data_IF_345743953811
#
_entry.id   IF_345743953811
#
_cell.length_a   1.000
_cell.length_b   1.000
_cell.length_c   1.000
_cell.angle_alpha   90.00
_cell.angle_beta   90.00
_cell.angle_gamma   90.00
#
_symmetry.space_group_name_H-M   'P 1'
#
loop_
_entity.id
_entity.type
_entity.pdbx_description
1 polymer ?
#
# COMPACT_ATOMS: atom_id res chain seq x y z
N UNK A 1 -26.35 -47.73 8.85
CA UNK A 1 -25.39 -47.12 7.99
C UNK A 1 -25.23 -45.79 7.33
N UNK A 2 -26.54 -45.19 8.00
CA UNK A 2 -25.82 -43.79 7.54
C UNK A 2 -25.32 -42.76 8.52
N UNK A 3 -25.55 -43.54 9.97
CA UNK A 3 -24.51 -42.28 10.71
C UNK A 3 -22.99 -43.23 11.01
N UNK A 4 -22.80 -44.41 10.19
CA UNK A 4 -21.05 -44.40 10.36
C UNK A 4 -20.72 -44.11 8.76
N UNK A 5 -21.76 -43.77 7.42
CA UNK A 5 -20.95 -43.24 6.22
C UNK A 5 -20.98 -41.65 6.77
N UNK A 6 -22.05 -40.67 7.83
CA UNK A 6 -22.02 -39.38 8.27
C UNK A 6 -20.94 -39.52 8.88
N UNK A 7 -19.93 -40.02 9.53
CA UNK A 7 -18.83 -40.36 10.53
C UNK A 7 -17.62 -40.67 9.88
N UNK A 8 -17.37 -41.95 8.49
CA UNK A 8 -16.54 -41.64 8.11
C UNK A 8 -16.45 -40.55 7.25
N UNK A 9 -16.91 -39.84 6.42
CA UNK A 9 -17.60 -38.42 5.49
C UNK A 9 -16.23 -37.66 6.14
N UNK A 10 -17.14 -37.19 7.88
CA UNK A 10 -16.71 -35.98 8.73
C UNK A 10 -15.47 -36.55 8.88
N UNK A 11 -14.80 -37.70 9.12
CA UNK A 11 -13.24 -38.47 9.37
C UNK A 11 -12.63 -37.55 8.18
N UNK A 12 -12.98 -38.61 7.19
CA UNK A 12 -12.16 -38.07 6.02
C UNK A 12 -11.99 -36.60 5.69
N UNK A 13 -13.17 -35.95 5.47
CA UNK A 13 -12.67 -34.46 5.49
C UNK A 13 -12.09 -33.74 6.59
N UNK A 14 -12.06 -33.79 7.24
CA UNK A 14 -11.64 -33.57 8.63
C UNK A 14 -9.62 -33.76 8.68
N UNK A 15 -9.57 -34.83 8.14
CA UNK A 15 -8.51 -35.28 7.68
C UNK A 15 -7.73 -35.03 6.79
N UNK A 16 -8.28 -34.42 5.65
CA UNK A 16 -7.88 -33.85 4.44
C UNK A 16 -8.05 -32.08 4.34
N UNK A 17 -8.59 -31.70 5.18
CA UNK A 17 -8.40 -30.18 5.80
C UNK A 17 -7.48 -30.15 6.29
N UNK A 18 -6.67 -31.20 7.49
CA UNK A 18 -5.94 -30.69 8.19
C UNK A 18 -4.39 -30.93 7.32
N UNK A 19 -4.66 -32.07 6.62
CA UNK A 19 -3.61 -32.17 5.55
C UNK A 19 -3.47 -31.48 5.05
N UNK A 20 -4.25 -30.35 4.13
CA UNK A 20 -4.26 -28.95 3.49
C UNK A 20 -3.38 -28.06 4.12
N UNK A 21 -3.76 -27.82 5.12
CA UNK A 21 -3.48 -26.72 6.48
C UNK A 21 -1.65 -26.92 6.41
N UNK A 22 -1.82 -28.90 7.34
CA UNK A 22 -0.46 -28.35 7.65
C UNK A 22 0.38 -28.22 6.46
N UNK A 23 0.49 -28.86 5.44
CA UNK A 23 1.16 -28.63 4.00
C UNK A 23 1.34 -27.31 3.37
N UNK A 24 -0.09 -26.41 3.58
CA UNK A 24 0.11 -24.87 3.78
C UNK A 24 0.98 -24.10 4.23
N UNK A 25 1.12 -24.62 5.80
CA UNK A 25 1.69 -23.71 7.13
C UNK A 25 3.43 -24.05 6.20
N UNK A 26 3.96 -25.50 6.14
CA UNK A 26 5.16 -26.11 5.85
C UNK A 26 5.46 -25.24 4.35
N UNK A 27 4.98 -25.38 3.35
CA UNK A 27 5.26 -24.21 2.03
C UNK A 27 5.60 -22.78 2.42
N UNK A 28 4.60 -22.46 3.50
CA UNK A 28 4.81 -21.02 3.38
C UNK A 28 5.98 -20.12 4.66
N UNK A 29 6.44 -21.73 5.74
CA UNK A 29 7.69 -21.40 6.11
C UNK A 29 8.80 -21.47 5.69
N UNK A 30 8.99 -22.46 4.74
CA UNK A 30 9.90 -22.92 3.59
C UNK A 30 10.25 -21.77 2.63
N UNK A 31 9.06 -21.02 2.31
CA UNK A 31 9.41 -20.04 1.16
C UNK A 31 9.83 -18.56 1.82
N UNK A 32 9.50 -18.35 2.77
CA UNK A 32 9.85 -16.88 3.83
C UNK A 32 10.88 -17.56 4.23
N UNK A 33 11.53 -18.61 4.65
CA UNK A 33 13.06 -18.72 5.12
C UNK A 33 14.10 -18.01 4.18
N UNK A 34 13.70 -18.97 2.32
CA UNK A 34 14.12 -18.68 1.45
C UNK A 34 14.41 -17.82 0.66
N UNK A 35 13.25 -16.91 0.85
CA UNK A 35 13.40 -15.15 0.80
C UNK A 35 13.80 -14.47 1.74
N UNK A 36 14.10 -14.67 2.91
CA UNK A 36 14.88 -14.34 3.79
C UNK A 36 16.44 -14.33 3.92
N UNK A 37 16.65 -15.23 3.48
CA UNK A 37 18.05 -15.86 2.61
C UNK A 37 18.65 -14.83 1.30
N UNK A 38 17.67 -14.84 0.47
CA UNK A 38 17.83 -14.35 -0.64
C UNK A 38 17.82 -12.48 -0.45
N UNK A 39 17.34 -12.07 0.85
CA UNK A 39 17.25 -10.47 0.95
C UNK A 39 18.54 -10.31 1.39
N UNK A 40 19.24 -11.30 2.40
CA UNK A 40 20.49 -11.25 3.65
C UNK A 40 21.46 -10.81 2.32
N UNK A 41 21.45 -12.46 1.01
CA UNK A 41 22.65 -12.02 -0.02
C UNK A 41 22.48 -11.15 -0.62
N UNK A 42 21.20 -10.42 -1.17
CA UNK A 42 21.18 -9.32 -2.00
C UNK A 42 21.74 -7.83 -1.12
N UNK A 43 21.27 -7.93 0.00
CA UNK A 43 21.84 -6.69 0.87
C UNK A 43 23.02 -6.87 0.81
N UNK A 44 23.71 -7.43 1.40
CA UNK A 44 24.91 -7.73 1.51
C UNK A 44 25.75 -7.28 0.00
N UNK A 45 25.48 -7.84 -1.41
CA UNK A 45 25.63 -7.89 -2.16
C UNK A 45 25.82 -6.24 -2.73
N UNK A 46 24.67 -5.48 -2.84
CA UNK A 46 24.54 -3.98 -3.11
C UNK A 46 25.76 -3.34 -2.08
N UNK A 47 25.54 -3.43 -0.96
CA UNK A 47 26.53 -2.68 0.53
C UNK A 47 27.50 -2.80 -0.14
N UNK A 48 28.09 -3.79 -0.19
CA UNK A 48 29.74 -4.34 -0.94
C UNK A 48 29.95 -3.05 -2.51
N UNK A 49 29.10 -3.33 -3.28
CA UNK A 49 29.17 -2.98 -4.85
C UNK A 49 28.98 -1.03 -4.37
N UNK A 50 28.30 -0.94 -3.52
CA UNK A 50 28.08 0.44 -3.34
C UNK A 50 29.28 1.31 -2.11
N UNK A 51 30.35 0.49 -1.27
CA UNK A 51 30.81 0.52 -0.77
C UNK A 51 32.53 0.48 -1.23
N UNK A 52 32.79 -0.13 -2.72
CA UNK A 52 33.51 -0.15 -3.65
C UNK A 52 33.51 0.80 -4.79
N UNK A 53 32.14 1.29 -4.88
CA UNK A 53 32.42 2.28 -5.66
C UNK A 53 32.60 3.95 -4.95
N UNK A 54 31.96 4.02 -3.54
CA UNK A 54 32.39 5.17 -2.68
C UNK A 54 34.19 5.26 -2.34
N UNK A 55 34.68 4.27 -2.44
CA UNK A 55 36.33 4.26 -2.21
C UNK A 55 36.91 4.51 -3.35
N UNK A 56 36.24 4.77 -4.83
CA UNK A 56 37.11 5.28 -6.03
C UNK A 56 36.55 6.56 -6.37
N UNK A 57 35.90 7.61 -5.45
CA UNK A 57 35.38 8.75 -5.55
C UNK A 57 35.95 9.74 -4.76
N UNK A 58 36.61 11.03 -5.76
CA UNK A 58 36.87 11.91 -5.43
C UNK A 58 37.42 12.59 -4.09
N UNK A 59 38.42 13.62 -3.84
CA UNK A 59 38.55 13.73 -2.19
C UNK A 59 37.39 14.92 -2.09
N UNK A 60 37.14 15.40 -3.44
CA UNK A 60 36.25 16.96 -3.06
C UNK A 60 34.70 16.43 -3.25
N UNK A 61 34.38 15.26 -3.47
CA UNK A 61 32.92 14.23 -2.91
C UNK A 61 32.98 14.53 -1.25
N UNK A 62 34.04 13.95 -0.38
CA UNK A 62 33.91 13.55 0.64
C UNK A 62 34.09 15.29 2.03
N UNK A 63 34.39 16.39 1.49
CA UNK A 63 34.53 17.53 1.90
C UNK A 63 32.97 18.13 1.55
N UNK A 64 31.85 18.27 0.99
CA UNK A 64 30.85 18.25 0.54
C UNK A 64 29.93 17.64 1.46
N UNK A 65 30.15 16.13 1.92
CA UNK A 65 28.92 15.69 2.26
C UNK A 65 29.63 14.83 3.39
N UNK A 66 28.24 15.10 4.40
CA UNK A 66 28.73 14.50 5.68
C UNK A 66 29.37 12.85 5.71
N UNK A 67 29.96 12.64 6.51
CA UNK A 67 30.40 10.78 6.55
C UNK A 67 28.82 10.37 7.57
N UNK A 68 28.30 10.92 8.10
CA UNK A 68 26.92 10.86 8.86
C UNK A 68 26.07 9.95 8.09
N UNK A 69 25.96 11.09 6.90
CA UNK A 69 24.73 10.97 5.72
C UNK A 69 24.94 9.83 5.35
N UNK A 70 26.46 9.63 4.70
CA UNK A 70 26.89 8.41 3.57
C UNK A 70 26.84 7.49 4.51
N UNK A 71 27.11 7.66 5.84
CA UNK A 71 26.62 5.87 6.58
C UNK A 71 25.22 5.42 6.70
N UNK A 72 24.52 6.44 7.05
CA UNK A 72 23.27 6.17 6.91
C UNK A 72 22.48 5.82 5.79
N UNK A 73 22.82 6.16 4.12
CA UNK A 73 22.43 6.04 2.79
C UNK A 73 23.09 4.54 2.81
N UNK A 74 24.07 3.78 3.14
CA UNK A 74 24.83 3.19 2.98
C UNK A 74 24.10 1.85 3.66
N UNK A 75 23.87 2.46 5.12
CA UNK A 75 23.37 1.17 5.87
C UNK A 75 21.61 1.10 5.47
N UNK A 76 20.88 2.29 5.83
CA UNK A 76 19.18 2.70 6.18
C UNK A 76 18.71 2.43 4.18
N UNK A 77 19.21 3.38 3.27
CA UNK A 77 18.36 2.83 1.69
C UNK A 77 18.82 2.07 1.36
N UNK A 78 19.90 1.22 1.23
CA UNK A 78 20.03 0.21 0.35
C UNK A 78 19.36 -1.22 1.43
N UNK A 79 19.01 -0.90 2.75
CA UNK A 79 18.13 -2.10 3.20
C UNK A 79 16.96 -1.70 2.86
N UNK A 80 15.87 -0.28 2.60
CA UNK A 80 14.99 -0.20 2.23
C UNK A 80 14.77 -0.68 1.29
N UNK A 81 15.62 -0.28 0.20
CA UNK A 81 15.81 -0.52 -1.47
C UNK A 81 15.89 -2.36 -1.36
N UNK A 82 16.65 -3.03 -0.72
CA UNK A 82 17.33 -4.01 -1.18
C UNK A 82 15.37 -5.22 -0.51
N UNK A 83 14.78 -4.51 0.33
CA UNK A 83 13.47 -5.25 1.12
C UNK A 83 12.67 -5.21 -0.01
N UNK A 84 11.87 -3.60 -0.48
CA UNK A 84 11.19 -3.05 -1.44
C UNK A 84 11.15 -4.14 -2.46
N UNK A 85 12.49 -4.55 -3.47
CA UNK A 85 12.65 -5.28 -4.14
C UNK A 85 12.01 -6.45 -3.67
N UNK A 86 13.00 -7.53 -3.18
CA UNK A 86 12.66 -8.67 -2.26
C UNK A 86 11.32 -9.01 -2.15
N UNK A 87 10.53 -7.66 -1.58
CA UNK A 87 9.09 -8.03 -1.23
C UNK A 87 8.25 -8.32 -2.56
N UNK A 88 8.01 -6.97 -3.47
CA UNK A 88 7.85 -7.19 -5.18
C UNK A 88 8.04 -8.06 -5.25
N UNK A 89 9.21 -8.41 -5.32
CA UNK A 89 9.43 -9.81 -6.15
C UNK A 89 8.58 -11.30 -5.71
N UNK A 90 8.46 -11.14 -4.77
CA UNK A 90 8.00 -12.62 -3.76
C UNK A 90 6.62 -12.32 -4.27
N UNK A 91 5.83 -11.17 -4.05
CA UNK A 91 4.17 -10.37 -4.00
C UNK A 91 4.11 -10.72 -5.57
N UNK A 92 4.92 -10.47 -6.44
CA UNK A 92 4.60 -10.69 -8.08
C UNK A 92 4.35 -12.40 -8.60
N UNK A 93 5.81 -13.33 -8.15
CA UNK A 93 5.51 -14.36 -8.50
C UNK A 93 4.68 -15.28 -7.54
N UNK A 94 4.38 -14.73 -6.54
CA UNK A 94 3.06 -15.40 -5.52
C UNK A 94 1.42 -15.36 -6.53
N UNK A 95 1.54 -13.68 -6.94
CA UNK A 95 0.31 -13.51 -7.59
C UNK A 95 0.12 -14.13 -9.38
N UNK A 96 1.13 -14.05 -9.90
CA UNK A 96 1.54 -14.70 -11.34
C UNK A 96 1.09 -16.18 -11.69
N UNK A 97 2.02 -17.39 -10.05
CA UNK A 97 1.51 -18.33 -9.79
C UNK A 97 0.51 -18.69 -9.51
N UNK A 98 -0.40 -17.63 -9.02
CA UNK A 98 -2.11 -17.91 -8.54
C UNK A 98 -3.11 -17.44 -9.78
N UNK A 99 -2.64 -16.98 -10.34
CA UNK A 99 -3.13 -16.12 -11.93
C UNK A 99 -3.51 -17.44 -12.76
N UNK A 100 -2.26 -17.73 -12.71
CA UNK A 100 -2.00 -19.39 -14.04
C UNK A 100 -2.59 -20.64 -13.37
N UNK A 101 -2.38 -20.84 -11.82
CA UNK A 101 -3.36 -21.94 -11.36
C UNK A 101 -4.58 -21.83 -11.16
N UNK A 102 -5.42 -21.15 -10.84
CA UNK A 102 -6.67 -20.17 -10.98
C UNK A 102 -7.08 -20.68 -12.40
N UNK A 103 -6.61 -20.10 -13.39
CA UNK A 103 -7.36 -19.64 -14.44
C UNK A 103 -7.12 -21.31 -15.73
N UNK A 104 -5.57 -22.49 -14.99
CA UNK A 104 -5.97 -23.54 -15.56
C UNK A 104 -7.22 -24.24 -15.19
N UNK A 105 -7.24 -24.32 -13.79
CA UNK A 105 -8.27 -24.98 -13.12
C UNK A 105 -9.62 -24.75 -13.69
N UNK A 106 -10.19 -23.09 -13.49
CA UNK A 106 -11.17 -22.92 -14.06
C UNK A 106 -11.60 -23.53 -15.33
N UNK A 107 -10.64 -23.13 -16.53
CA UNK A 107 -10.65 -23.81 -18.11
C UNK A 107 -11.17 -25.10 -17.71
N UNK A 108 -10.39 -25.77 -16.97
CA UNK A 108 -10.27 -27.35 -17.16
C UNK A 108 -11.79 -27.93 -16.58
N UNK A 109 -12.19 -26.98 -15.74
CA UNK A 109 -13.63 -27.46 -15.40
C UNK A 109 -15.02 -27.06 -16.39
N UNK A 110 -14.80 -26.13 -17.01
CA UNK A 110 -15.67 -25.70 -17.93
C UNK A 110 -15.74 -24.34 -18.59
N UNK A 111 -14.48 -24.25 -19.89
CA UNK A 111 -14.78 -23.14 -20.94
C UNK A 111 -16.12 -22.12 -20.80
N UNK A 112 -17.25 -22.65 -20.78
CA UNK A 112 -18.14 -21.69 -21.03
C UNK A 112 -18.69 -20.94 -19.72
N UNK A 113 -18.12 -20.87 -18.68
CA UNK A 113 -18.17 -20.30 -17.64
C UNK A 113 -16.91 -19.15 -17.28
N UNK A 114 -16.39 -19.70 -17.51
CA UNK A 114 -14.49 -18.97 -17.59
C UNK A 114 -14.69 -17.76 -18.38
N UNK A 115 -15.57 -17.74 -19.71
CA UNK A 115 -15.32 -16.56 -20.80
C UNK A 115 -16.73 -15.62 -20.13
N UNK A 116 -17.38 -16.28 -19.23
CA UNK A 116 -18.58 -15.41 -19.57
C UNK A 116 -17.53 -14.37 -17.54
N UNK A 117 -16.95 -15.05 -17.04
CA UNK A 117 -16.14 -14.36 -15.75
C UNK A 117 -15.16 -13.42 -16.04
N UNK A 118 -14.65 -13.97 -17.49
CA UNK A 118 -13.64 -13.21 -17.68
C UNK A 118 -13.59 -11.90 -18.53
N UNK A 119 -14.91 -11.67 -19.02
CA UNK A 119 -15.61 -10.49 -19.64
C UNK A 119 -16.10 -9.56 -18.05
N UNK A 120 -16.51 -10.40 -17.19
CA UNK A 120 -17.27 -9.41 -16.19
C UNK A 120 -15.98 -8.89 -15.04
N UNK A 121 -15.21 -9.69 -15.26
CA UNK A 121 -13.31 -8.71 -14.42
C UNK A 121 -12.88 -7.62 -15.00
N UNK A 122 -13.16 -7.35 -16.47
CA UNK A 122 -12.56 -6.14 -17.20
C UNK A 122 -13.67 -5.30 -16.98
N UNK A 123 -15.09 -5.08 -17.06
CA UNK A 123 -16.22 -4.49 -16.82
C UNK A 123 -15.97 -3.35 -15.72
N UNK A 124 -16.14 -4.72 -14.26
CA UNK A 124 -16.13 -3.75 -13.09
C UNK A 124 -14.57 -3.47 -12.76
N UNK A 125 -13.14 -3.67 -13.20
CA UNK A 125 -12.08 -2.93 -12.93
C UNK A 125 -11.85 -1.74 -14.03
N UNK A 126 -12.60 -1.36 -15.21
CA UNK A 126 -12.74 -0.28 -15.80
C UNK A 126 -13.60 0.95 -14.69
N UNK A 127 -14.63 0.28 -13.76
CA UNK A 127 -15.62 1.09 -13.45
C UNK A 127 -15.04 1.57 -11.98
N UNK A 128 -13.98 0.62 -11.41
CA UNK A 128 -13.30 0.87 -10.08
C UNK A 128 -11.94 1.45 -10.60
N UNK A 129 -11.38 1.59 -11.78
CA UNK A 129 -10.24 2.61 -12.10
C UNK A 129 -10.51 3.99 -12.77
N UNK A 130 -11.94 4.33 -12.89
CA UNK A 130 -12.99 5.55 -13.11
C UNK A 130 -13.13 6.11 -11.58
N UNK A 131 -13.75 5.34 -10.67
CA UNK A 131 -13.51 5.91 -9.26
C UNK A 131 -12.79 6.12 -8.43
N UNK A 132 -11.68 5.23 -8.47
CA UNK A 132 -10.66 5.37 -7.71
C UNK A 132 -9.62 6.62 -8.19
N UNK A 133 -9.91 7.03 -9.71
CA UNK A 133 -9.06 8.05 -10.26
C UNK A 133 -9.79 9.47 -9.56
N UNK A 134 -10.93 9.78 -9.72
CA UNK A 134 -11.94 10.11 -9.71
C UNK A 134 -11.85 10.85 -7.68
N UNK A 135 -11.79 9.63 -6.93
CA UNK A 135 -12.10 9.60 -5.57
C UNK A 135 -10.21 10.07 -5.29
N UNK A 136 -9.30 9.61 -5.66
CA UNK A 136 -7.80 10.36 -5.67
C UNK A 136 -8.04 12.05 -5.62
N UNK A 137 -8.04 12.21 -6.56
CA UNK A 137 -8.36 13.84 -7.34
C UNK A 137 -9.20 14.30 -6.04
N UNK A 138 -10.48 13.83 -5.33
CA UNK A 138 -10.87 14.55 -4.18
C UNK A 138 -9.91 14.79 -3.09
N UNK A 139 -9.69 13.67 -2.62
CA UNK A 139 -9.04 13.13 -1.79
C UNK A 139 -7.57 14.05 -1.71
N UNK A 140 -6.84 14.89 -2.85
CA UNK A 140 -5.64 15.52 -2.87
C UNK A 140 -6.10 16.80 -2.93
N UNK A 141 -7.70 16.97 -3.42
CA UNK A 141 -8.05 18.34 -3.30
C UNK A 141 -8.32 18.97 -1.91
N UNK A 142 -8.70 18.05 -1.01
CA UNK A 142 -8.71 17.83 0.63
C UNK A 142 -7.44 17.69 1.30
N UNK A 143 -6.87 17.28 1.06
CA UNK A 143 -5.38 17.64 1.43
C UNK A 143 -4.74 19.06 1.48
N UNK A 144 -4.83 19.19 0.11
CA UNK A 144 -4.81 20.94 -0.34
C UNK A 144 -5.18 21.67 0.80
N UNK A 145 -6.50 21.59 0.92
CA UNK A 145 -7.43 22.74 1.43
C UNK A 145 -6.99 22.31 3.05
N UNK A 146 -6.14 21.19 3.32
CA UNK A 146 -5.96 21.04 4.90
C UNK A 146 -5.08 21.77 4.99
N UNK A 147 -3.78 21.65 4.32
CA UNK A 147 -2.38 22.19 3.99
C UNK A 147 -3.05 23.60 4.16
N UNK A 148 -3.73 24.41 2.90
CA UNK A 148 -3.63 25.65 3.36
C UNK A 148 -4.48 26.59 4.41
N UNK A 149 -5.18 25.25 5.53
CA UNK A 149 -5.94 25.87 6.26
C UNK A 149 -4.58 25.83 7.72
N UNK A 150 -3.84 24.83 7.58
CA UNK A 150 -2.59 24.88 8.84
C UNK A 150 -1.51 25.62 8.35
N UNK A 151 -1.14 25.75 6.86
CA UNK A 151 -0.78 27.16 6.95
C UNK A 151 -1.16 28.47 7.03
N UNK A 152 -2.35 28.67 7.33
CA UNK A 152 -3.11 30.08 7.82
C UNK A 152 -3.08 29.95 9.30
N UNK A 153 -3.26 29.02 9.89
CA UNK A 153 -2.88 28.57 11.27
C UNK A 153 -1.43 28.94 11.51
N UNK A 154 -0.29 28.26 10.77
CA UNK A 154 1.21 28.51 11.13
C UNK A 154 1.35 30.37 10.77
N UNK A 155 0.81 31.06 10.60
CA UNK A 155 0.70 31.93 10.31
C UNK A 155 0.35 32.95 11.07
N UNK A 156 -0.76 32.62 11.49
CA UNK A 156 -1.60 33.48 12.95
C UNK A 156 -1.27 33.28 14.32
N UNK A 157 -0.27 31.81 14.19
CA UNK A 157 0.40 32.05 15.46
C UNK A 157 1.34 32.48 15.65
N UNK A 158 2.77 32.37 13.98
CA UNK A 158 4.17 33.30 14.21
C UNK A 158 3.64 34.67 14.41
N UNK A 159 2.62 35.09 13.73
CA UNK A 159 2.32 36.51 13.67
C UNK A 159 1.05 36.97 15.02
N UNK A 160 1.10 36.20 16.03
CA UNK A 160 0.29 36.32 17.16
C UNK A 160 0.70 37.86 18.28
N UNK A 161 1.80 38.04 17.54
CA UNK A 161 2.33 39.27 18.49
C UNK A 161 1.40 40.59 17.87
N UNK A 162 1.50 41.06 16.49
CA UNK A 162 1.08 41.91 15.51
C UNK A 162 -0.41 41.60 15.56
N UNK A 163 -1.14 40.77 15.31
CA UNK A 163 -2.48 40.22 15.26
C UNK A 163 -3.43 41.30 16.82
N UNK A 164 -2.54 40.55 17.83
CA UNK A 164 -2.93 41.46 19.17
C UNK A 164 -2.30 42.98 19.36
N UNK A 165 -1.49 43.87 18.60
CA UNK A 165 -0.91 45.04 18.68
C UNK A 165 -2.10 45.56 17.76
N UNK A 166 -2.85 44.91 16.80
CA UNK A 166 -3.93 45.42 15.87
C UNK A 166 -5.50 45.60 16.54
N UNK A 167 -5.32 44.79 17.20
CA UNK A 167 -6.63 44.16 18.13
C UNK A 167 -7.27 43.36 16.87
N UNK A 168 -6.86 42.48 15.99
CA UNK A 168 -7.54 41.74 14.84
C UNK A 168 -8.12 40.32 15.14
N UNK A 169 -7.68 39.93 16.56
CA UNK A 169 -8.11 38.29 16.79
C UNK A 169 -9.36 37.99 16.48
N UNK A 170 -10.49 38.56 16.30
CA UNK A 170 -11.87 38.30 15.70
C UNK A 170 -12.44 38.29 14.61
N UNK A 171 -10.90 39.07 13.78
CA UNK A 171 -11.34 38.71 12.01
C UNK A 171 -10.21 37.61 11.58
N UNK A 172 -9.35 37.31 12.63
CA UNK A 172 -8.19 36.67 11.60
C UNK A 172 -9.12 34.96 12.30
N UNK A 173 -9.48 34.98 13.53
CA UNK A 173 -10.83 33.69 13.72
C UNK A 173 -11.67 33.06 12.52
N UNK A 174 -12.17 34.23 12.05
CA UNK A 174 -13.26 34.33 11.24
C UNK A 174 -12.80 33.31 9.70
N UNK A 175 -11.50 34.43 9.45
CA UNK A 175 -10.81 33.66 8.35
C UNK A 175 -10.32 32.02 8.23
N UNK A 176 -10.10 31.97 9.44
CA UNK A 176 -9.86 30.39 9.79
C UNK A 176 -11.10 29.27 9.61
N UNK A 177 -12.15 30.37 10.46
CA UNK A 177 -13.47 29.07 10.51
C UNK A 177 -13.74 29.20 8.91
N UNK A 178 -13.74 30.25 7.99
CA UNK A 178 -14.02 30.27 6.46
C UNK A 178 -13.15 28.88 5.55
N UNK A 179 -11.59 28.92 6.38
CA UNK A 179 -10.97 28.06 5.46
C UNK A 179 -11.50 26.60 6.08
N UNK A 180 -11.41 26.37 7.06
CA UNK A 180 -12.01 25.19 7.77
C UNK A 180 -13.62 24.80 7.26
N UNK A 181 -14.86 25.75 6.73
CA UNK A 181 -15.62 25.46 6.28
C UNK A 181 -15.57 24.68 4.69
N UNK A 182 -14.48 25.65 4.41
CA UNK A 182 -14.37 25.26 2.83
C UNK A 182 -13.82 23.78 2.60
N UNK A 183 -12.97 23.47 3.71
CA UNK A 183 -12.70 22.09 4.15
C UNK A 183 -13.23 21.19 4.54
N UNK A 184 -14.19 21.02 5.42
CA UNK A 184 -15.10 20.41 5.94
C UNK A 184 -16.48 20.34 4.52
N UNK A 185 -16.59 20.91 3.45
CA UNK A 185 -17.74 21.00 2.32
C UNK A 185 -16.48 20.24 1.37
N UNK A 186 -15.31 20.09 0.88
CA UNK A 186 -14.68 18.87 0.27
C UNK A 186 -14.98 17.82 1.11
N UNK A 187 -14.32 17.21 2.61
CA UNK A 187 -14.94 16.15 2.94
C UNK A 187 -15.91 15.69 3.03
N UNK A 188 -17.32 16.63 2.80
CA UNK A 188 -18.38 15.89 2.47
C UNK A 188 -18.58 15.23 1.24
N UNK A 189 -18.19 15.92 0.48
CA UNK A 189 -18.35 15.37 -0.78
C UNK A 189 -17.73 14.05 -1.47
N UNK A 190 -16.27 14.03 -0.63
CA UNK A 190 -15.37 12.77 -0.95
C UNK A 190 -16.35 11.80 0.09
N UNK A 191 -16.69 12.01 1.22
CA UNK A 191 -17.01 10.97 1.95
C UNK A 191 -18.70 10.49 1.42
N UNK A 192 -19.67 11.56 0.65
CA UNK A 192 -20.56 11.01 -0.03
C UNK A 192 -20.47 10.11 -1.22
N UNK A 193 -19.45 10.52 -1.85
CA UNK A 193 -19.02 9.85 -3.39
C UNK A 193 -18.36 8.33 -2.58
N UNK A 194 -17.63 8.04 -1.56
CA UNK A 194 -17.38 7.00 -1.00
C UNK A 194 -18.14 6.04 -0.55
N UNK A 195 -19.59 6.78 -0.24
CA UNK A 195 -20.91 6.13 0.35
C UNK A 195 -21.56 5.79 -0.55
N UNK A 196 -21.93 6.45 -1.71
CA UNK A 196 -22.01 5.91 -2.76
C UNK A 196 -21.82 4.36 -3.21
N UNK A 197 -20.40 4.92 -3.71
CA UNK A 197 -19.69 4.09 -3.97
C UNK A 197 -19.66 2.17 -3.12
N UNK A 198 -19.70 2.39 -2.16
CA UNK A 198 -19.82 1.19 -1.27
C UNK A 198 -21.16 0.53 -1.32
N UNK A 199 -22.11 1.39 -1.33
CA UNK A 199 -23.64 1.19 -1.63
C UNK A 199 -23.67 0.42 -2.77
N UNK A 200 -23.44 0.86 -4.12
CA UNK A 200 -23.16 0.23 -5.25
C UNK A 200 -22.10 -1.27 -5.09
N UNK A 201 -21.42 -0.86 -4.52
CA UNK A 201 -20.37 -2.35 -4.24
C UNK A 201 -20.88 -3.23 -3.86
N UNK A 202 -22.46 -2.90 -2.59
CA UNK A 202 -22.55 -3.91 -1.89
C UNK A 202 -24.12 -4.84 -2.49
N UNK A 203 -24.60 -3.78 -3.44
CA UNK A 203 -25.77 -4.58 -3.96
C UNK A 203 -25.38 -5.04 -5.63
#
# INVERSE_FOLDING_TARGET
>A
VCVCVCVCVCVCVCVCVCVCFLHSSLSAGVRGGVFMCMFSRLNKRVRIMLFQALVKQELGFFEVTKTGDLTSRLSDDTTKMSQSVVMNVNIFLRSAIKMVGVLSLMVSLSWKLTLVTFVEVPLITICQKIYNTYYQKLSKEVQDSVARANAAAGEGVAAIKTIRSFNTEQGEARRYEDRLMDTHDLKARRDTVRAVYLLVRRV
#
